data_IF_261784686157
#
_entry.id   IF_261784686157
#
_cell.length_a   1.000
_cell.length_b   1.000
_cell.length_c   1.000
_cell.angle_alpha   90.00
_cell.angle_beta   90.00
_cell.angle_gamma   90.00
#
_symmetry.space_group_name_H-M   'P 1'
#
loop_
_entity.id
_entity.type
_entity.pdbx_description
1 polymer ?
#
# COMPACT_ATOMS: atom_id res chain seq x y z
N UNK A 1 -8.72 -3.16 22.79
CA UNK A 1 -7.94 -3.97 22.00
C UNK A 1 -6.73 -2.91 21.11
N UNK A 2 -5.92 -3.17 21.50
CA UNK A 2 -4.30 -2.52 20.79
C UNK A 2 -4.75 -3.10 19.22
N UNK A 3 -5.03 -1.92 18.25
CA UNK A 3 -4.51 -1.88 17.14
C UNK A 3 -3.25 -1.74 16.79
N UNK A 4 -2.52 -0.68 17.53
CA UNK A 4 -0.95 -0.80 17.26
C UNK A 4 0.03 -1.51 16.51
N UNK A 5 0.28 -3.31 17.52
CA UNK A 5 1.03 -3.80 16.93
C UNK A 5 0.85 -4.36 15.40
N UNK A 6 -0.24 -4.47 15.32
CA UNK A 6 -1.33 -5.00 13.68
C UNK A 6 -0.95 -4.11 12.73
N UNK A 7 -1.22 -2.61 13.17
CA UNK A 7 -0.66 -1.64 11.93
C UNK A 7 0.91 -1.61 11.89
N UNK A 8 1.84 -1.24 13.05
CA UNK A 8 3.12 -1.63 12.65
C UNK A 8 3.64 -2.84 11.77
N UNK A 9 3.03 -4.30 11.69
CA UNK A 9 3.31 -4.96 10.80
C UNK A 9 3.16 -4.58 9.64
N UNK A 10 1.79 -4.04 9.32
CA UNK A 10 1.66 -4.00 8.01
C UNK A 10 1.37 -2.67 7.53
N UNK A 11 2.86 -1.48 8.04
CA UNK A 11 3.28 -0.96 7.74
C UNK A 11 4.64 -1.24 7.13
N UNK A 12 5.30 -2.47 7.79
CA UNK A 12 6.61 -2.97 7.61
C UNK A 12 6.31 -3.97 6.78
N UNK A 13 5.01 -4.82 6.42
CA UNK A 13 4.94 -5.19 5.25
C UNK A 13 4.43 -3.96 4.03
N UNK A 14 4.12 -2.78 4.40
CA UNK A 14 3.92 -2.14 3.15
C UNK A 14 5.43 -1.46 2.12
N UNK A 15 5.98 -1.02 3.65
CA UNK A 15 7.84 -0.95 2.76
C UNK A 15 8.44 -1.97 1.90
N UNK A 16 8.37 -3.30 2.65
CA UNK A 16 8.47 -4.29 1.40
C UNK A 16 7.81 -4.72 0.27
N UNK A 17 6.72 -4.53 0.32
CA UNK A 17 5.94 -4.62 -0.89
C UNK A 17 6.62 -2.97 -1.60
N UNK A 18 6.35 -1.73 -0.99
CA UNK A 18 7.25 -0.62 -2.27
C UNK A 18 8.65 -1.06 -2.86
N UNK A 19 9.62 -1.37 -2.34
CA UNK A 19 10.66 -2.34 -2.51
C UNK A 19 10.57 -3.40 -3.66
N UNK A 20 9.63 -4.22 -3.09
CA UNK A 20 8.94 -5.42 -4.10
C UNK A 20 8.78 -4.70 -5.55
N UNK A 21 7.80 -3.58 -4.93
CA UNK A 21 7.13 -3.25 -6.51
C UNK A 21 7.78 -2.59 -7.05
N UNK A 22 8.70 -1.24 -6.79
CA UNK A 22 9.57 -0.67 -7.96
C UNK A 22 10.39 -1.84 -8.21
N UNK A 23 11.44 -2.59 -7.48
CA UNK A 23 12.25 -3.43 -8.39
C UNK A 23 11.42 -4.28 -9.02
N UNK A 24 10.22 -4.89 -9.28
CA UNK A 24 9.32 -5.81 -10.71
C UNK A 24 8.92 -4.67 -11.88
N UNK A 25 9.11 -3.17 -11.20
CA UNK A 25 9.09 -1.94 -12.40
C UNK A 25 10.52 -1.95 -13.16
N UNK A 26 11.13 -2.23 -12.30
CA UNK A 26 12.88 -2.21 -13.57
C UNK A 26 13.59 -1.09 -12.62
N UNK A 27 12.60 -0.31 -11.51
CA UNK A 27 13.66 0.73 -11.02
C UNK A 27 14.72 0.73 -9.91
N UNK A 28 15.29 1.79 -9.95
CA UNK A 28 16.79 1.48 -9.22
C UNK A 28 16.35 1.94 -7.34
N UNK A 29 17.08 0.72 -6.54
CA UNK A 29 16.84 0.63 -5.44
C UNK A 29 16.54 2.21 -4.41
N UNK A 30 17.86 3.18 -4.96
CA UNK A 30 17.86 4.73 -4.53
C UNK A 30 16.46 4.99 -4.90
N UNK A 31 15.79 5.02 -5.85
CA UNK A 31 14.60 5.57 -5.77
C UNK A 31 13.13 4.43 -4.67
N UNK A 32 13.16 3.35 -4.64
CA UNK A 32 12.34 2.47 -3.64
C UNK A 32 12.92 3.22 -2.88
N UNK A 33 14.20 3.63 -1.83
CA UNK A 33 14.32 4.33 -0.81
C UNK A 33 14.13 5.74 -0.45
N UNK A 34 13.79 6.60 -1.24
CA UNK A 34 13.21 7.77 -1.53
C UNK A 34 12.25 8.16 -0.66
N UNK A 35 12.28 9.23 -0.12
CA UNK A 35 11.38 9.60 1.43
C UNK A 35 9.75 9.78 0.51
N UNK A 36 9.51 10.02 -0.37
CA UNK A 36 7.91 10.12 -0.90
C UNK A 36 7.30 8.60 -1.33
N UNK A 37 8.37 7.62 -1.95
CA UNK A 37 8.28 6.10 -2.21
C UNK A 37 8.07 6.05 -0.46
N UNK A 38 9.06 5.81 -0.02
CA UNK A 38 8.92 5.16 1.66
C UNK A 38 7.80 5.34 2.45
N UNK A 39 7.09 7.00 2.39
CA UNK A 39 6.06 7.11 2.87
C UNK A 39 4.74 6.78 2.14
N UNK A 40 4.74 6.49 1.29
CA UNK A 40 3.55 5.85 0.31
C UNK A 40 3.86 4.85 0.76
N UNK A 41 4.71 3.97 0.67
CA UNK A 41 4.83 2.18 0.97
C UNK A 41 4.27 2.20 2.60
N UNK A 42 4.44 2.88 3.66
CA UNK A 42 3.86 2.94 4.92
C UNK A 42 2.77 3.42 5.11
N UNK A 43 2.34 4.17 4.86
CA UNK A 43 0.77 4.90 4.40
C UNK A 43 -0.17 3.73 3.89
N UNK A 44 0.28 3.30 2.60
CA UNK A 44 -0.40 1.75 2.06
C UNK A 44 -0.28 0.96 2.76
N UNK A 45 0.49 0.44 3.53
CA UNK A 45 0.80 -0.63 4.79
C UNK A 45 -0.22 -0.46 5.60
N UNK A 46 -0.29 0.96 6.37
CA UNK A 46 -0.72 1.34 7.75
C UNK A 46 -2.70 1.19 7.17
N UNK A 47 -3.00 1.54 5.71
CA UNK A 47 -4.20 1.72 5.38
C UNK A 47 -4.76 -0.19 5.52
N UNK A 48 -3.82 -0.83 4.68
CA UNK A 48 -4.10 -2.33 4.16
C UNK A 48 -4.39 -3.12 5.71
N UNK A 49 -3.26 -2.61 6.36
CA UNK A 49 -3.62 -3.40 7.97
C UNK A 49 -5.06 -2.78 8.73
N UNK A 50 -5.45 -1.53 8.91
CA UNK A 50 -6.53 -1.17 8.96
C UNK A 50 -7.77 -1.85 8.71
N UNK A 51 -7.51 -1.94 7.19
CA UNK A 51 -8.68 -2.43 6.25
C UNK A 51 -8.80 -3.74 6.38
N UNK A 52 -7.41 -4.50 6.60
CA UNK A 52 -7.92 -6.02 7.05
C UNK A 52 -8.59 -6.12 8.55
N UNK A 53 -7.94 -5.70 9.63
CA UNK A 53 -8.44 -5.86 10.91
C UNK A 53 -10.24 -5.61 10.85
N UNK A 54 -10.54 -4.65 9.65
CA UNK A 54 -12.16 -4.10 9.99
C UNK A 54 -12.63 -5.30 9.00
N UNK A 55 -12.18 -5.63 7.81
CA UNK A 55 -12.93 -6.67 7.22
C UNK A 55 -12.89 -8.02 7.98
N UNK A 56 -11.92 -9.00 8.15
CA UNK A 56 -12.05 -9.48 9.37
C UNK A 56 -12.64 -9.78 10.53
N UNK A 57 -13.22 -8.79 10.83
CA UNK A 57 -13.75 -8.56 12.28
C UNK A 57 -15.00 -8.29 11.97
N UNK A 58 -15.68 -8.18 10.83
CA UNK A 58 -16.89 -8.16 10.33
C UNK A 58 -17.77 -9.70 9.48
N UNK A 59 -16.62 -10.50 9.79
CA UNK A 59 -16.27 -11.98 9.45
C UNK A 59 -16.01 -13.08 10.03
N UNK A 60 -16.47 -12.26 11.70
CA UNK A 60 -15.70 -13.35 12.79
C UNK A 60 -14.49 -13.82 12.45
N UNK A 61 -13.44 -13.43 11.91
CA UNK A 61 -12.23 -14.00 11.69
C UNK A 61 -11.96 -14.55 10.45
N UNK A 62 -12.90 -14.96 9.74
CA UNK A 62 -12.79 -16.15 8.42
C UNK A 62 -12.06 -14.54 7.45
N UNK A 63 -11.34 -15.39 6.47
CA UNK A 63 -10.86 -14.74 5.13
C UNK A 63 -12.00 -14.97 3.88
N UNK A 64 -11.82 -14.32 3.29
CA UNK A 64 -12.35 -14.36 1.78
C UNK A 64 -11.53 -13.96 0.50
N UNK A 65 -11.29 -14.28 -0.40
CA UNK A 65 -10.40 -14.25 -1.42
C UNK A 65 -11.10 -12.34 -1.65
N UNK A 66 -12.34 -12.10 -2.01
CA UNK A 66 -13.01 -10.64 -2.34
C UNK A 66 -12.30 -9.96 -1.39
N UNK A 67 -12.05 -10.35 -0.66
CA UNK A 67 -11.50 -9.31 1.05
C UNK A 67 -9.84 -9.12 0.75
N UNK A 68 -9.54 -10.46 -0.19
CA UNK A 68 -8.10 -10.14 -0.06
C UNK A 68 -7.72 -9.39 -1.36
N UNK A 69 -8.59 -9.11 -2.29
CA UNK A 69 -8.60 -8.41 -3.67
C UNK A 69 -9.25 -7.38 -3.22
N UNK A 70 -10.01 -6.83 -2.45
CA UNK A 70 -10.13 -5.36 -2.22
C UNK A 70 -9.13 -4.70 -1.49
N UNK A 71 -8.25 -5.63 -0.55
CA UNK A 71 -7.36 -5.21 0.60
C UNK A 71 -5.95 -4.89 -0.49
N UNK A 72 -5.85 -5.47 -2.00
CA UNK A 72 -4.72 -5.34 -2.43
C UNK A 72 -5.14 -4.33 -3.52
N UNK A 73 -6.23 -3.96 -3.85
CA UNK A 73 -6.60 -2.40 -3.95
C UNK A 73 -6.78 -1.44 -3.57
N UNK A 74 -7.26 -1.42 -2.30
CA UNK A 74 -6.77 -0.37 -1.37
C UNK A 74 -5.15 -0.32 -0.96
N UNK A 75 -4.33 -0.93 -0.66
CA UNK A 75 -3.39 -0.60 -0.78
C UNK A 75 -2.88 -0.07 -1.80
N UNK A 76 -2.70 -0.53 -3.37
CA UNK A 76 -2.70 0.04 -4.39
C UNK A 76 -2.94 1.91 -4.81
N UNK A 77 -3.98 1.88 -4.53
CA UNK A 77 -4.60 3.04 -4.69
C UNK A 77 -4.05 4.13 -3.53
N UNK A 78 -3.85 3.72 -1.98
CA UNK A 78 -3.44 4.32 -0.88
C UNK A 78 -1.79 4.77 -1.31
N UNK A 79 -1.33 3.74 -1.95
CA UNK A 79 0.17 3.83 -2.32
C UNK A 79 0.27 5.41 -2.93
N UNK A 80 -0.45 5.09 -4.49
CA UNK A 80 -0.42 5.88 -5.43
C UNK A 80 -0.72 7.21 -5.26
N UNK A 81 -2.22 6.95 -4.40
CA UNK A 81 -2.45 8.83 -3.67
C UNK A 81 -1.60 9.53 -3.29
N UNK A 82 -1.15 8.51 -1.91
CA UNK A 82 0.06 9.32 -1.41
C UNK A 82 0.99 9.70 -1.97
N UNK A 83 1.61 8.64 -2.72
CA UNK A 83 2.87 9.50 -3.85
C UNK A 83 2.69 10.72 -4.44
N UNK A 84 1.69 10.78 -5.39
CA UNK A 84 1.17 11.41 -6.02
C UNK A 84 1.41 12.82 -5.08
N UNK A 85 0.21 12.47 -3.97
CA UNK A 85 0.05 13.91 -3.07
C UNK A 85 1.90 14.38 -2.45
N UNK A 86 2.47 13.93 -1.88
CA UNK A 86 4.22 14.01 -1.71
C UNK A 86 4.88 14.49 -2.70
N UNK A 87 4.99 14.12 -4.06
CA UNK A 87 5.28 14.35 -4.98
C UNK A 87 5.17 15.96 -5.75
N UNK A 88 3.46 16.03 -5.54
CA UNK A 88 2.53 17.27 -5.56
C UNK A 88 3.51 18.28 -4.94
N UNK A 89 3.14 18.08 -3.36
CA UNK A 89 3.43 19.47 -2.42
C UNK A 89 5.16 19.56 -2.24
N UNK A 90 5.98 18.46 -3.07
CA UNK A 90 7.61 18.72 -3.77
C UNK A 90 7.81 19.83 -4.76
N UNK A 91 7.10 19.49 -5.53
CA UNK A 91 7.25 20.12 -7.00
C UNK A 91 6.20 21.68 -6.51
N UNK A 92 5.18 21.75 -5.85
CA UNK A 92 4.64 22.84 -5.39
C UNK A 92 5.81 24.01 -4.64
N UNK A 93 6.17 23.20 -3.80
CA UNK A 93 7.43 23.73 -2.85
C UNK A 93 8.55 24.54 -3.61
N UNK A 94 9.02 23.30 -4.58
CA UNK A 94 10.72 23.93 -5.43
C UNK A 94 9.60 25.11 -6.24
N UNK A 95 8.90 25.11 -7.21
CA UNK A 95 7.88 26.05 -7.47
C UNK A 95 7.53 27.54 -6.86
N UNK A 96 7.52 27.79 -5.63
CA UNK A 96 6.72 28.45 -4.91
C UNK A 96 5.30 28.74 -5.56
N UNK A 97 4.50 27.92 -5.69
CA UNK A 97 3.12 28.11 -6.05
C UNK A 97 2.78 26.89 -6.54
N UNK A 98 1.27 27.04 -6.51
CA UNK A 98 0.50 25.36 -7.51
C UNK A 98 1.21 25.61 -8.78
N UNK A 99 1.25 24.40 -9.45
CA UNK A 99 1.94 23.96 -10.67
C UNK A 99 0.84 22.27 -11.12
N UNK A 100 0.29 22.17 -12.14
CA UNK A 100 -0.37 21.23 -12.79
C UNK A 100 0.73 20.64 -13.45
N UNK A 101 2.13 20.88 -13.42
CA UNK A 101 3.31 20.50 -14.21
C UNK A 101 3.20 18.66 -14.07
N UNK A 102 3.02 17.66 -15.08
CA UNK A 102 3.27 16.52 -14.95
C UNK A 102 1.70 15.80 -13.81
N UNK A 103 0.88 16.51 -13.84
CA UNK A 103 -0.32 15.51 -13.22
C UNK A 103 -1.09 15.01 -13.64
N UNK A 104 -1.03 15.44 -15.31
CA UNK A 104 -1.86 14.20 -16.30
C UNK A 104 -1.10 13.11 -16.09
N UNK A 105 0.23 12.87 -16.81
CA UNK A 105 1.31 12.19 -16.27
C UNK A 105 1.21 10.86 -15.04
N UNK A 106 1.19 11.67 -14.09
CA UNK A 106 1.21 11.16 -12.89
C UNK A 106 -0.20 10.00 -12.48
N UNK A 107 -1.53 11.01 -12.92
CA UNK A 107 -2.94 10.17 -13.27
C UNK A 107 -2.82 9.00 -13.98
N UNK A 108 -1.94 9.20 -15.28
CA UNK A 108 -2.03 8.60 -16.26
C UNK A 108 -1.09 6.82 -16.21
N UNK A 109 -0.44 7.36 -15.18
CA UNK A 109 0.90 6.48 -14.42
C UNK A 109 -0.63 5.43 -13.47
N UNK A 110 -1.07 5.84 -12.85
CA UNK A 110 -1.76 5.38 -11.34
C UNK A 110 -2.92 4.26 -12.42
N UNK A 111 -3.72 5.00 -13.30
CA UNK A 111 -4.69 4.08 -13.88
C UNK A 111 -3.89 2.96 -14.96
N UNK A 112 -2.79 3.45 -15.79
CA UNK A 112 -1.81 2.29 -15.72
C UNK A 112 -1.29 1.30 -14.99
N UNK A 113 -0.99 1.52 -14.15
CA UNK A 113 -0.84 0.85 -12.68
C UNK A 113 -1.73 -0.33 -12.09
N UNK A 114 -3.02 0.80 -12.32
CA UNK A 114 -4.37 -0.28 -11.73
C UNK A 114 -4.74 -1.49 -12.57
N UNK A 115 -4.48 -0.90 -14.06
CA UNK A 115 -5.12 -2.24 -15.30
C UNK A 115 -4.13 -2.82 -15.51
N UNK A 116 -3.06 -2.57 -15.75
CA UNK A 116 -1.91 -3.48 -16.65
C UNK A 116 -1.01 -3.68 -15.06
N UNK A 117 -0.57 -3.21 -14.12
CA UNK A 117 0.33 -3.53 -13.09
C UNK A 117 -0.38 -4.65 -12.68
N UNK A 118 -1.77 -4.73 -12.08
CA UNK A 118 -2.27 -5.67 -12.01
C UNK A 118 -2.72 -7.22 -12.29
N UNK A 119 -2.88 -6.83 -13.59
CA UNK A 119 -2.94 -7.74 -14.57
C UNK A 119 -1.73 -8.70 -14.77
N UNK A 120 -0.97 -8.24 -14.92
CA UNK A 120 0.94 -8.79 -15.26
C UNK A 120 1.52 -9.24 -13.27
N UNK A 121 1.15 -8.37 -13.10
CA UNK A 121 2.07 -8.56 -11.42
C UNK A 121 0.88 -9.39 -10.39
N UNK A 122 -0.51 -9.46 -10.33
CA UNK A 122 -1.72 -9.90 -9.46
C UNK A 122 -1.53 -11.45 -9.43
N UNK A 123 -0.72 -11.88 -10.08
CA UNK A 123 0.07 -12.74 -9.99
C UNK A 123 0.70 -13.46 -8.71
N UNK A 124 1.51 -12.62 -8.64
CA UNK A 124 2.55 -12.72 -7.55
C UNK A 124 2.03 -11.75 -6.47
N UNK A 125 1.46 -10.81 -6.36
CA UNK A 125 0.73 -9.76 -5.67
C UNK A 125 -0.39 -10.28 -4.49
N UNK A 126 -1.56 -10.66 -5.85
CA UNK A 126 -2.37 -11.39 -5.01
C UNK A 126 -2.48 -12.19 -4.03
N UNK A 127 -1.28 -13.73 -3.91
CA UNK A 127 -1.04 -14.42 -2.74
C UNK A 127 -0.35 -13.89 -2.03
N UNK A 128 1.05 -12.64 -2.43
CA UNK A 128 1.24 -12.36 -1.17
C UNK A 128 0.18 -11.54 -0.38
N UNK A 129 -0.19 -10.47 -0.39
CA UNK A 129 -1.50 -9.97 -0.02
C UNK A 129 -1.97 -10.59 1.27
N UNK A 130 -2.59 -12.05 0.50
CA UNK A 130 -3.48 -13.05 1.60
C UNK A 130 -2.39 -13.19 2.70
N UNK A 131 -0.59 -13.74 2.19
CA UNK A 131 -0.34 -13.51 3.67
C UNK A 131 0.17 -12.56 4.08
N UNK A 132 0.10 -11.26 3.84
CA UNK A 132 0.28 -10.03 4.44
C UNK A 132 -0.73 -9.74 5.25
N UNK A 133 -2.23 -10.40 4.99
CA UNK A 133 -3.86 -10.15 5.67
C UNK A 133 -3.58 -11.02 7.11
N UNK A 134 -3.08 -12.80 6.69
CA UNK A 134 -2.88 -13.32 7.51
C UNK A 134 -1.53 -13.01 8.50
N UNK A 135 -0.68 -12.52 8.37
CA UNK A 135 -0.06 -11.79 9.42
C UNK A 135 -0.38 -10.73 10.35
N UNK A 136 -1.27 -9.80 9.67
CA UNK A 136 -1.61 -9.14 10.21
C UNK A 136 -2.83 -9.29 11.35
N UNK A 137 -3.37 -10.04 10.67
CA UNK A 137 -4.45 -10.65 11.85
C UNK A 137 -4.06 -11.31 12.58
N UNK A 138 -2.98 -12.41 12.43
CA UNK A 138 -2.38 -13.38 13.48
C UNK A 138 -2.02 -12.60 14.90
N UNK A 139 -1.35 -11.02 14.52
CA UNK A 139 -0.38 -9.99 15.06
C UNK A 139 -2.01 -9.34 16.49
N UNK A 140 -3.39 -8.95 15.26
CA UNK A 140 -3.73 -8.56 16.02
C UNK A 140 -4.45 -9.51 17.06
N UNK A 141 -4.98 -10.67 17.06
CA UNK A 141 -5.58 -11.54 17.72
C UNK A 141 -5.32 -12.27 18.75
N UNK A 142 -3.42 -12.14 18.87
CA UNK A 142 -2.58 -12.49 19.83
C UNK A 142 -2.93 -11.07 20.99
N UNK A 143 -2.42 -10.09 20.50
CA UNK A 143 -2.57 -8.85 20.88
C UNK A 143 -4.28 -8.37 21.39
N UNK A 144 -5.13 -8.71 21.09
CA UNK A 144 -6.44 -8.74 21.64
C UNK A 144 -6.72 -9.91 22.76
N UNK A 145 -5.98 -10.57 22.93
CA UNK A 145 -6.32 -11.89 23.82
C UNK A 145 -5.41 -11.50 25.44
N UNK A 146 -4.16 -10.43 25.16
CA UNK A 146 -3.72 -9.36 26.04
C UNK A 146 -4.46 -8.71 26.59
#
# INVERSE_FOLDING_TARGET
MSMVPALLVSTMCGLGWNLLAVRLMGGPWKEALSASWLAAGALAGALAGWFTVWSRRRRGGEESFAWVLANFYVGILAYWATFVVIERARLCWNHRGWTDFDLIDHLGLIVWFVFYGTLYYGILLIPLTYVSRWLVWNVYERTAAD
#
